data_IF_667609667898
#
_entry.id   IF_667609667898
#
_cell.length_a   1.000
_cell.length_b   1.000
_cell.length_c   1.000
_cell.angle_alpha   90.00
_cell.angle_beta   90.00
_cell.angle_gamma   90.00
#
_symmetry.space_group_name_H-M   'P 1'
#
loop_
_entity.id
_entity.type
_entity.pdbx_description
1 polymer ?
#
# COMPACT_ATOMS: atom_id res chain seq x y z
N UNK A 1 -11.03 0.54 -4.12
CA UNK A 1 -10.54 1.31 -3.44
C UNK A 1 -10.56 2.07 -2.36
N UNK A 2 -11.49 3.18 -2.46
CA UNK A 2 -12.22 4.02 -1.45
C UNK A 2 -12.98 3.78 -0.70
N UNK A 3 -13.50 2.73 -0.71
CA UNK A 3 -14.75 2.55 0.34
C UNK A 3 -14.21 1.53 1.42
N UNK A 4 -13.33 0.59 0.91
CA UNK A 4 -12.47 -0.30 2.34
C UNK A 4 -11.62 0.64 2.92
N UNK A 5 -10.80 1.54 2.35
CA UNK A 5 -9.91 2.47 3.08
C UNK A 5 -10.98 3.12 4.70
N UNK A 6 -12.05 3.63 4.08
CA UNK A 6 -12.88 4.21 5.12
C UNK A 6 -13.51 2.98 6.23
N UNK A 7 -13.63 2.23 6.01
CA UNK A 7 -14.68 0.91 6.52
C UNK A 7 -13.30 0.31 7.65
N UNK A 8 -12.11 0.88 7.88
CA UNK A 8 -10.92 -0.17 8.74
C UNK A 8 -10.83 0.49 9.27
N UNK A 9 -10.85 2.23 9.59
CA UNK A 9 -10.55 3.22 10.48
C UNK A 9 -8.49 3.37 10.36
N UNK A 10 -8.66 3.10 9.25
CA UNK A 10 -6.73 3.27 9.07
C UNK A 10 -6.37 4.24 9.36
N UNK A 11 -5.53 4.47 11.11
CA UNK A 11 -5.27 5.31 10.92
C UNK A 11 -3.71 5.27 11.06
N UNK A 12 -3.13 6.28 10.46
CA UNK A 12 -1.65 6.61 9.91
C UNK A 12 -1.03 7.56 11.04
N UNK A 13 -0.07 7.22 11.50
CA UNK A 13 0.80 8.28 12.56
C UNK A 13 1.47 9.25 11.21
N UNK A 14 1.72 9.62 12.61
CA UNK A 14 2.94 11.14 11.68
C UNK A 14 3.51 10.37 11.22
N UNK A 15 4.55 9.26 11.72
CA UNK A 15 5.60 9.10 11.15
C UNK A 15 6.14 7.50 11.59
N UNK A 16 7.03 6.55 11.07
CA UNK A 16 7.21 5.36 11.05
C UNK A 16 5.64 4.54 10.83
N UNK A 17 5.32 4.71 9.65
CA UNK A 17 4.54 3.75 8.77
C UNK A 17 5.03 3.19 7.86
N UNK A 18 4.89 2.33 7.93
CA UNK A 18 4.93 1.21 6.44
C UNK A 18 4.00 0.93 5.76
N UNK A 19 3.74 1.48 4.66
CA UNK A 19 2.29 1.26 3.82
C UNK A 19 3.08 0.18 2.69
N UNK A 20 1.73 -1.04 2.64
CA UNK A 20 1.79 -2.17 1.69
C UNK A 20 0.81 -2.33 0.69
N UNK A 21 0.74 -1.66 -0.84
CA UNK A 21 -0.20 -2.21 -1.62
C UNK A 21 -0.28 -3.45 -1.97
N UNK A 22 -1.48 -3.98 -1.98
CA UNK A 22 -1.33 -5.45 -2.03
C UNK A 22 -1.87 -5.59 -3.66
N UNK A 23 -1.17 -5.48 -4.97
CA UNK A 23 -2.02 -5.56 -6.39
C UNK A 23 -2.48 -6.86 -6.99
N UNK A 24 -4.06 -7.21 -7.00
CA UNK A 24 -4.53 -8.38 -7.35
C UNK A 24 -3.84 -8.85 -8.72
N UNK A 25 -3.08 -10.69 -8.77
CA UNK A 25 -2.62 -10.09 -10.00
C UNK A 25 -3.59 -10.65 -11.16
N UNK A 26 -3.29 -10.53 -12.22
CA UNK A 26 -4.26 -10.28 -13.67
C UNK A 26 -4.70 -11.33 -13.78
N UNK A 27 -6.51 -11.83 -13.96
CA UNK A 27 -6.50 -13.07 -14.33
C UNK A 27 -5.94 -13.80 -15.72
N UNK A 28 -5.93 -13.32 -16.27
CA UNK A 28 -4.62 -13.31 -17.73
C UNK A 28 -3.38 -14.38 -17.12
N UNK A 29 -3.25 -14.25 -15.95
CA UNK A 29 -1.96 -15.10 -15.53
C UNK A 29 -2.29 -16.41 -15.40
N UNK A 30 -1.24 -17.12 -15.86
CA UNK A 30 -1.51 -18.72 -15.70
C UNK A 30 -1.29 -18.83 -14.36
N UNK A 31 -1.52 -19.98 -13.92
CA UNK A 31 -1.82 -20.39 -12.20
C UNK A 31 0.14 -20.17 -11.76
N UNK A 32 0.58 -21.08 -12.22
CA UNK A 32 2.49 -21.41 -12.11
C UNK A 32 2.67 -19.91 -12.17
N UNK A 33 2.01 -18.62 -12.92
CA UNK A 33 3.32 -17.51 -12.81
C UNK A 33 2.17 -16.96 -11.20
N UNK A 34 0.82 -17.16 -11.72
CA UNK A 34 -0.17 -16.39 -10.16
C UNK A 34 1.46 -16.73 -8.81
N UNK A 35 1.39 -18.12 -8.86
CA UNK A 35 2.15 -18.88 -7.22
C UNK A 35 3.30 -17.95 -7.07
N UNK A 36 3.92 -18.08 -8.70
CA UNK A 36 5.61 -17.67 -8.42
C UNK A 36 5.70 -15.85 -8.01
N UNK A 37 4.56 -14.94 -8.83
CA UNK A 37 4.82 -13.53 -8.33
C UNK A 37 4.07 -13.34 -6.74
N UNK A 38 2.72 -14.01 -6.50
CA UNK A 38 2.72 -14.04 -5.15
C UNK A 38 3.59 -13.56 -3.74
N UNK A 39 3.39 -12.33 -3.69
CA UNK A 39 4.22 -11.61 -2.50
C UNK A 39 5.20 -10.84 -2.96
N UNK A 40 5.67 -11.37 -4.74
CA UNK A 40 6.86 -10.74 -5.35
C UNK A 40 6.86 -9.26 -5.34
N UNK A 41 7.84 -8.13 -5.52
CA UNK A 41 7.72 -6.80 -6.11
C UNK A 41 6.52 -6.45 -7.28
N UNK A 42 5.84 -5.77 -7.17
CA UNK A 42 4.97 -4.89 -8.18
C UNK A 42 5.43 -3.71 -8.89
N UNK A 43 6.26 -3.99 -9.69
CA UNK A 43 7.13 -3.28 -10.89
C UNK A 43 6.11 -2.57 -11.80
N UNK A 44 4.78 -2.82 -11.76
CA UNK A 44 4.28 -2.22 -12.97
C UNK A 44 3.45 -0.97 -12.88
N UNK A 45 2.79 0.32 -13.38
CA UNK A 45 2.13 0.93 -13.08
C UNK A 45 0.80 0.42 -12.50
N UNK A 46 -0.23 1.46 -11.51
CA UNK A 46 0.34 2.67 -10.89
C UNK A 46 1.77 2.57 -9.96
N UNK A 47 2.54 3.29 -10.20
CA UNK A 47 3.80 4.09 -9.67
C UNK A 47 3.13 4.19 -8.13
N UNK A 48 4.53 3.76 -7.30
CA UNK A 48 4.35 3.98 -5.83
C UNK A 48 4.09 5.21 -5.34
N UNK A 49 4.15 6.69 -5.80
CA UNK A 49 4.06 7.97 -5.49
C UNK A 49 2.69 8.48 -5.96
N UNK A 50 2.13 7.78 -6.71
CA UNK A 50 0.75 7.53 -7.29
C UNK A 50 -0.19 7.23 -6.21
N UNK A 51 -0.41 5.76 -5.95
CA UNK A 51 -0.45 5.10 -5.33
C UNK A 51 -1.02 5.69 -3.84
N UNK A 52 0.23 6.51 -3.16
CA UNK A 52 0.20 7.42 -1.92
C UNK A 52 -0.46 8.18 -2.16
N UNK A 53 -0.23 9.26 -2.91
CA UNK A 53 -0.99 10.11 -2.81
C UNK A 53 -2.99 10.10 -3.08
N UNK A 54 -3.06 8.92 -4.19
CA UNK A 54 -4.53 8.78 -4.02
C UNK A 54 -5.29 7.89 -2.51
N UNK A 55 -4.17 7.49 -1.80
CA UNK A 55 -4.37 7.43 -0.08
C UNK A 55 -4.83 8.58 0.35
N UNK A 56 -3.03 9.32 1.06
CA UNK A 56 -3.77 10.17 1.31
C UNK A 56 -4.66 11.11 1.02
N UNK A 57 -4.59 11.54 -0.16
CA UNK A 57 -6.16 12.73 -0.83
C UNK A 57 -7.16 11.93 -0.21
N UNK A 58 -7.48 10.77 0.25
CA UNK A 58 -8.81 9.62 0.70
C UNK A 58 -8.76 9.92 2.19
N UNK A 59 -7.59 10.09 3.09
CA UNK A 59 -7.39 9.78 4.22
C UNK A 59 -7.28 11.36 4.94
N UNK A 60 -6.79 12.06 4.57
CA UNK A 60 -6.57 13.44 4.75
C UNK A 60 -7.27 14.09 3.90
N UNK A 61 -7.80 15.52 4.73
CA UNK A 61 -7.89 16.83 3.51
C UNK A 61 -6.88 17.81 3.99
N UNK A 62 -5.55 17.44 4.82
CA UNK A 62 -4.37 18.03 5.00
C UNK A 62 -3.42 17.18 5.61
N UNK A 63 -2.42 16.79 4.64
CA UNK A 63 -2.03 15.88 5.11
C UNK A 63 -0.01 16.43 5.65
N UNK A 64 -0.55 17.40 6.02
CA UNK A 64 1.21 18.25 6.06
C UNK A 64 1.97 18.04 7.20
N UNK A 65 0.98 16.82 8.22
CA UNK A 65 1.75 16.62 9.48
C UNK A 65 2.36 15.41 9.38
N UNK A 66 2.21 14.15 7.97
CA UNK A 66 2.69 13.18 7.59
C UNK A 66 3.68 13.59 7.07
N UNK A 67 4.93 13.31 7.97
CA UNK A 67 6.48 13.39 7.13
C UNK A 67 7.29 12.22 7.18
N UNK A 68 7.12 11.31 7.74
CA UNK A 68 8.18 9.89 7.29
C UNK A 68 7.00 8.52 7.40
N UNK A 69 7.48 7.96 6.15
CA UNK A 69 7.06 6.63 5.80
C UNK A 69 7.38 6.15 4.95
N UNK A 70 6.94 4.80 4.79
CA UNK A 70 7.39 4.05 4.01
C UNK A 70 6.61 3.32 3.04
N UNK A 71 6.56 2.83 1.32
CA UNK A 71 5.79 2.48 0.66
C UNK A 71 6.51 1.17 -0.31
N UNK A 72 5.48 0.58 -0.10
CA UNK A 72 5.89 -1.30 -0.93
C UNK A 72 4.91 -1.61 -1.59
N UNK A 73 5.07 -1.69 -2.78
CA UNK A 73 3.36 -2.72 -3.72
C UNK A 73 4.03 -3.92 -3.97
N UNK A 74 3.29 -4.85 -3.76
CA UNK A 74 3.45 -6.62 -3.89
C UNK A 74 2.52 -7.05 -5.05
N UNK A 75 2.83 -7.59 -5.99
CA UNK A 75 1.62 -8.72 -6.13
C UNK A 75 0.79 -9.60 -5.21
N UNK A 76 -0.49 -9.83 -4.74
CA UNK A 76 -1.53 -10.70 -4.55
C UNK A 76 -2.86 -11.22 -4.83
N UNK A 77 -3.09 -12.00 -4.06
CA UNK A 77 -4.31 -12.69 -4.88
C UNK A 77 -5.36 -12.07 -4.51
N UNK A 78 -5.92 -11.33 -3.47
CA UNK A 78 -6.63 -9.95 -3.41
C UNK A 78 -5.96 -8.52 -3.08
N UNK A 79 -6.63 -7.66 -3.80
CA UNK A 79 -6.11 -6.45 -3.31
C UNK A 79 -6.61 -5.67 -1.80
N UNK A 80 -5.64 -4.96 -1.50
CA UNK A 80 -6.14 -4.83 -0.09
C UNK A 80 -4.29 -3.41 -0.05
N UNK A 81 -4.74 -2.87 0.99
CA UNK A 81 -4.08 -1.79 1.51
C UNK A 81 -3.24 -2.22 3.29
N UNK A 82 -2.43 -2.20 3.55
CA UNK A 82 -1.87 -2.72 4.63
C UNK A 82 -0.91 -1.94 5.70
N UNK A 83 -1.06 -1.00 6.52
CA UNK A 83 -0.54 -0.19 7.33
C UNK A 83 0.05 -1.05 8.83
N UNK A 84 1.50 -1.00 8.47
CA UNK A 84 2.28 -1.31 9.89
C UNK A 84 3.22 -0.20 10.25
N UNK A 85 3.56 -0.26 11.75
CA UNK A 85 4.75 0.54 12.35
C UNK A 85 5.96 0.21 12.07
N UNK A 86 6.75 0.71 11.60
CA UNK A 86 8.36 0.34 11.48
C UNK A 86 8.87 0.84 12.20
N UNK A 87 9.26 0.14 13.40
CA UNK A 87 9.72 0.91 14.98
C UNK A 87 10.45 1.63 14.97
N UNK A 88 10.31 2.73 15.87
CA UNK A 88 12.13 3.34 15.72
C UNK A 88 13.23 3.01 15.07
N UNK A 89 13.52 3.75 13.70
CA UNK A 89 14.64 4.06 13.49
C UNK A 89 15.78 4.78 14.26
N UNK A 90 16.44 3.77 15.13
CA UNK A 90 17.59 4.81 15.86
C UNK A 90 18.42 5.34 15.00
N UNK A 91 18.37 7.14 15.00
CA UNK A 91 18.83 7.93 14.38
C UNK A 91 20.75 7.26 14.33
#
# INVERSE_FOLDING_TARGET
FCDEVRLKKVVMPEAGSHITFILPMPASWSQKKRVAMNGQAHQQKPDADNMIKALMDALFADDAHIWDFRVTKLWGETGQILISDIGEVAA
#
